data_IF_864963316522
#
_entry.id   IF_864963316522
#
_cell.length_a   1.000
_cell.length_b   1.000
_cell.length_c   1.000
_cell.angle_alpha   90.00
_cell.angle_beta   90.00
_cell.angle_gamma   90.00
#
_symmetry.space_group_name_H-M   'P 1'
#
loop_
_entity.id
_entity.type
_entity.pdbx_description
1 polymer ?
#
# COMPACT_ATOMS: atom_id res chain seq x y z
N UNK A 1 15.55 8.06 -4.62
CA UNK A 1 15.25 8.01 -3.53
C UNK A 1 15.76 9.87 -2.64
N UNK A 2 16.61 9.85 -2.96
CA UNK A 2 17.69 11.32 -2.74
C UNK A 2 16.83 12.20 -2.24
N UNK A 3 15.93 12.58 -3.99
CA UNK A 3 15.41 13.60 -3.84
C UNK A 3 14.37 13.79 -2.75
N UNK A 4 13.32 12.58 -2.47
CA UNK A 4 12.81 12.51 -1.84
C UNK A 4 13.08 12.95 -0.23
N UNK A 5 14.20 12.65 0.47
CA UNK A 5 14.82 12.27 1.34
C UNK A 5 15.01 14.03 1.73
N UNK A 6 15.46 14.83 0.33
CA UNK A 6 15.63 16.49 0.53
C UNK A 6 14.58 17.31 0.50
N UNK A 7 13.11 16.90 -0.03
CA UNK A 7 11.90 17.15 -0.11
C UNK A 7 11.94 17.21 1.14
N UNK A 8 11.63 15.29 2.22
CA UNK A 8 11.21 15.55 3.85
C UNK A 8 11.80 16.54 4.39
N UNK A 9 13.54 16.89 4.24
CA UNK A 9 14.38 17.99 4.87
C UNK A 9 13.38 19.35 5.02
N UNK A 10 13.23 19.92 4.12
CA UNK A 10 12.75 20.88 3.86
C UNK A 10 11.56 21.05 4.46
N UNK A 11 10.32 20.08 4.25
CA UNK A 11 9.56 20.23 4.66
C UNK A 11 8.83 20.02 5.96
N UNK A 12 9.96 19.63 6.68
CA UNK A 12 10.12 19.37 8.35
C UNK A 12 10.51 20.85 8.93
N UNK A 13 11.09 21.41 8.11
CA UNK A 13 11.69 23.01 8.22
C UNK A 13 11.17 24.05 7.73
N UNK A 14 9.90 23.35 7.08
CA UNK A 14 8.72 24.60 6.31
C UNK A 14 9.49 25.54 5.07
N UNK A 15 10.30 24.82 4.56
CA UNK A 15 11.23 25.89 3.92
C UNK A 15 11.06 24.99 2.11
N UNK A 16 9.98 23.96 2.30
CA UNK A 16 9.75 23.05 0.93
C UNK A 16 8.75 24.08 0.10
N UNK A 17 8.84 24.42 -1.31
CA UNK A 17 8.67 24.83 -2.37
C UNK A 17 8.63 24.16 -3.76
N UNK A 18 7.70 24.30 -4.73
CA UNK A 18 8.10 23.76 -6.04
C UNK A 18 7.29 25.06 -6.76
N UNK A 19 7.88 25.18 -8.25
CA UNK A 19 7.35 26.10 -9.33
C UNK A 19 7.73 24.94 -10.51
N UNK A 20 6.80 25.80 -11.06
CA UNK A 20 6.03 25.17 -12.62
C UNK A 20 5.81 26.28 -13.46
N UNK A 21 6.40 26.39 -14.22
CA UNK A 21 6.74 27.70 -15.02
C UNK A 21 6.47 28.66 -14.05
N UNK A 22 5.20 29.07 -14.14
CA UNK A 22 4.53 30.75 -14.12
C UNK A 22 3.83 30.29 -12.15
N UNK A 23 3.68 29.09 -12.37
CA UNK A 23 3.01 28.49 -11.25
C UNK A 23 4.14 28.28 -9.94
N UNK A 24 4.04 28.92 -8.81
CA UNK A 24 4.67 28.71 -7.50
C UNK A 24 3.58 28.10 -6.60
N UNK A 25 4.23 26.67 -5.39
CA UNK A 25 3.36 25.62 -4.45
C UNK A 25 4.31 26.34 -3.55
N UNK A 26 3.45 26.83 -2.20
CA UNK A 26 4.27 26.68 -0.61
C UNK A 26 3.56 26.16 -0.16
N UNK A 27 3.98 25.73 1.36
CA UNK A 27 2.90 25.89 2.59
C UNK A 27 2.21 26.66 2.93
N UNK A 28 1.22 26.26 3.05
CA UNK A 28 0.14 27.39 3.74
C UNK A 28 0.62 27.83 5.37
N UNK A 29 0.22 28.97 5.67
CA UNK A 29 0.75 29.60 6.50
C UNK A 29 -0.80 29.72 7.85
N UNK A 30 -1.83 29.79 7.29
CA UNK A 30 -3.35 30.00 7.54
C UNK A 30 -3.77 29.10 8.28
N UNK A 31 -3.42 27.89 8.25
CA UNK A 31 -3.64 26.84 9.35
C UNK A 31 -2.34 25.98 9.39
N UNK A 32 -2.89 24.73 10.16
CA UNK A 32 -2.02 23.51 10.97
C UNK A 32 -1.81 22.72 9.83
N UNK A 33 -1.09 22.32 9.54
CA UNK A 33 -0.75 21.49 8.43
C UNK A 33 -0.68 20.22 8.90
N UNK A 34 -1.02 19.38 7.95
CA UNK A 34 -0.86 18.41 8.43
C UNK A 34 0.14 17.57 9.05
N UNK A 35 -0.09 16.24 9.85
CA UNK A 35 1.45 15.83 10.24
C UNK A 35 1.86 15.04 9.51
N UNK A 36 3.41 15.16 9.13
CA UNK A 36 4.14 14.52 8.05
C UNK A 36 4.44 12.88 9.03
N UNK A 37 4.32 11.76 7.95
CA UNK A 37 4.44 10.19 8.42
C UNK A 37 5.33 9.94 7.57
N UNK A 38 6.35 8.92 7.43
CA UNK A 38 7.51 8.62 6.55
C UNK A 38 7.21 7.09 6.41
N UNK A 39 7.03 6.05 5.02
CA UNK A 39 6.91 4.98 4.91
C UNK A 39 7.99 4.73 4.11
N UNK A 40 9.17 3.99 4.68
CA UNK A 40 10.39 3.34 3.99
C UNK A 40 9.65 2.22 3.51
N UNK A 41 10.51 1.53 2.49
CA UNK A 41 10.47 0.34 1.96
C UNK A 41 10.29 -0.73 3.00
N UNK A 42 9.74 -1.66 2.47
CA UNK A 42 9.32 -3.00 3.41
C UNK A 42 10.52 -4.09 3.42
N UNK A 43 10.78 -5.04 4.41
CA UNK A 43 12.28 -5.87 5.13
C UNK A 43 12.65 -6.40 3.34
N UNK A 44 11.89 -7.01 2.26
CA UNK A 44 12.18 -7.34 1.29
C UNK A 44 13.05 -6.60 0.11
N UNK A 45 13.28 -5.06 0.47
CA UNK A 45 14.04 -4.71 -0.67
C UNK A 45 15.20 -4.20 -0.48
N UNK A 46 15.84 -3.96 -1.01
CA UNK A 46 17.70 -3.63 -0.89
C UNK A 46 17.57 -2.32 -1.58
N UNK A 47 18.48 -1.49 -1.16
CA UNK A 47 19.39 -0.25 -1.60
C UNK A 47 20.47 -0.58 -2.10
N UNK A 48 20.27 -0.97 -3.53
CA UNK A 48 21.97 -1.53 -4.22
C UNK A 48 22.75 -0.62 -4.75
N UNK A 49 22.34 0.83 -4.52
CA UNK A 49 23.35 1.79 -4.67
C UNK A 49 24.37 2.21 -3.25
N UNK A 50 23.91 1.14 -2.53
CA UNK A 50 24.79 1.49 -0.85
C UNK A 50 25.04 0.05 -0.56
N UNK A 51 26.13 0.13 -0.14
CA UNK A 51 27.20 -1.73 0.56
C UNK A 51 27.19 -1.51 1.36
N UNK A 52 27.67 -2.40 2.28
CA UNK A 52 28.29 -2.74 3.41
C UNK A 52 28.41 -4.30 3.02
N UNK A 53 30.26 -4.58 3.40
CA UNK A 53 30.93 -5.60 3.19
C UNK A 53 30.48 -6.32 1.80
N UNK A 54 30.41 -5.22 1.11
CA UNK A 54 30.26 -5.43 -0.38
C UNK A 54 28.57 -6.37 -0.53
N UNK A 55 27.70 -5.94 0.30
CA UNK A 55 26.01 -6.49 0.24
C UNK A 55 25.40 -5.05 0.16
N UNK A 56 24.42 -5.58 -0.40
CA UNK A 56 23.53 -4.09 -0.80
C UNK A 56 22.48 -4.12 0.73
N UNK A 57 22.69 -3.00 1.40
CA UNK A 57 21.97 -2.76 2.40
C UNK A 57 20.49 -2.85 2.45
N UNK A 58 19.69 -3.06 3.12
CA UNK A 58 17.98 -3.19 3.67
C UNK A 58 17.77 -1.38 3.16
N UNK A 59 17.05 -1.28 2.45
CA UNK A 59 15.98 -0.16 1.86
C UNK A 59 15.23 0.44 2.64
N UNK A 60 14.61 -0.33 3.49
CA UNK A 60 13.81 0.31 5.04
C UNK A 60 15.09 0.97 6.01
N UNK A 61 16.15 0.17 6.03
CA UNK A 61 16.89 0.77 6.83
C UNK A 61 17.47 2.08 6.36
N UNK A 62 17.65 2.44 4.80
CA UNK A 62 18.20 3.13 4.12
C UNK A 62 17.24 4.24 4.44
N UNK A 63 15.96 4.25 4.19
CA UNK A 63 15.06 4.82 4.24
C UNK A 63 14.61 5.78 5.77
N UNK A 64 14.66 4.66 6.48
CA UNK A 64 14.62 4.95 8.01
C UNK A 64 15.98 5.93 8.22
N UNK A 65 17.05 5.12 8.06
CA UNK A 65 18.19 5.75 8.89
C UNK A 65 18.32 7.26 8.32
N UNK A 66 18.35 7.66 7.05
CA UNK A 66 18.19 8.91 6.30
C UNK A 66 17.18 9.80 6.84
N UNK A 67 16.11 9.54 6.94
CA UNK A 67 15.21 10.38 7.61
C UNK A 67 15.12 10.84 8.85
N UNK A 68 15.41 9.96 10.02
CA UNK A 68 15.96 10.11 11.34
C UNK A 68 16.57 11.00 11.28
N UNK A 69 17.62 10.31 11.26
CA UNK A 69 19.42 10.93 11.32
C UNK A 69 19.19 12.78 10.88
N UNK A 70 18.28 13.06 9.64
CA UNK A 70 18.31 14.58 8.86
C UNK A 70 17.19 15.26 10.15
N UNK A 71 16.24 15.08 10.63
CA UNK A 71 15.03 15.52 10.87
C UNK A 71 14.52 15.54 12.39
N UNK A 72 15.23 14.10 13.26
CA UNK A 72 14.58 13.42 14.23
C UNK A 72 14.53 14.60 15.54
N UNK A 73 15.74 15.06 15.74
CA UNK A 73 16.16 16.55 16.23
C UNK A 73 15.16 17.94 15.91
N UNK A 74 15.31 17.76 14.96
CA UNK A 74 14.36 19.06 14.05
C UNK A 74 13.10 18.91 14.74
N UNK A 75 12.39 18.42 14.36
CA UNK A 75 10.98 17.69 14.74
C UNK A 75 10.81 17.85 15.84
N UNK A 76 11.44 17.44 17.12
CA UNK A 76 11.49 17.09 18.24
C UNK A 76 11.12 18.88 19.06
N UNK A 77 12.18 19.58 18.75
CA UNK A 77 12.52 21.16 18.59
C UNK A 77 10.74 21.80 18.31
N UNK A 78 10.38 21.33 17.37
CA UNK A 78 9.08 21.69 16.80
C UNK A 78 7.75 20.92 17.40
N UNK A 79 8.39 20.08 18.15
CA UNK A 79 6.97 19.82 19.02
C UNK A 79 6.46 18.08 18.39
N UNK A 80 6.74 17.62 17.75
CA UNK A 80 6.73 16.36 16.58
C UNK A 80 7.82 15.53 17.33
N UNK A 81 7.32 14.11 16.78
CA UNK A 81 8.55 12.97 16.97
C UNK A 81 8.45 12.68 15.34
N UNK A 82 10.15 12.20 14.98
CA UNK A 82 10.04 10.75 13.92
C UNK A 82 9.21 9.81 13.49
N UNK A 83 7.62 10.13 13.15
CA UNK A 83 7.06 9.25 12.85
C UNK A 83 6.84 8.29 11.76
N UNK A 84 6.58 7.37 11.33
CA UNK A 84 6.87 6.10 10.76
C UNK A 84 5.81 5.59 10.13
N UNK A 85 5.19 4.66 8.96
CA UNK A 85 4.34 4.00 8.49
C UNK A 85 5.19 2.42 8.10
N UNK A 86 5.29 1.36 9.17
CA UNK A 86 5.88 -0.30 8.41
C UNK A 86 4.93 -1.06 7.63
N UNK A 87 5.38 -1.05 6.33
CA UNK A 87 4.75 -1.86 5.14
C UNK A 87 5.04 -3.47 5.66
N UNK A 88 4.04 -4.55 5.18
CA UNK A 88 4.75 -5.64 4.57
C UNK A 88 5.15 -6.41 5.69
N UNK A 89 4.69 -6.18 6.87
CA UNK A 89 5.51 -7.57 8.03
C UNK A 89 4.72 -8.77 7.99
N UNK A 90 5.31 -9.86 8.10
CA UNK A 90 4.69 -10.90 8.02
C UNK A 90 4.92 -11.68 9.42
N UNK A 91 5.72 -11.24 10.68
CA UNK A 91 5.88 -11.53 11.71
C UNK A 91 5.73 -10.52 12.83
N UNK A 92 5.72 -11.07 14.12
CA UNK A 92 6.03 -10.11 15.03
C UNK A 92 7.50 -9.83 15.50
N UNK A 93 7.84 -11.06 15.17
CA UNK A 93 9.90 -10.56 15.23
C UNK A 93 10.03 -9.98 14.43
N UNK A 94 9.74 -9.55 13.66
CA UNK A 94 9.42 -8.21 11.90
C UNK A 94 9.61 -6.78 12.88
N UNK A 95 8.05 -7.20 13.42
CA UNK A 95 8.39 -5.69 14.60
C UNK A 95 8.99 -5.49 15.62
N UNK A 96 9.68 -6.52 16.18
CA UNK A 96 10.88 -6.45 17.08
C UNK A 96 12.26 -6.19 16.58
N UNK A 97 12.53 -6.54 15.10
CA UNK A 97 13.38 -5.58 14.68
C UNK A 97 13.34 -4.31 14.54
N UNK A 98 11.81 -3.73 14.24
CA UNK A 98 11.78 -2.62 13.86
C UNK A 98 12.55 -1.58 15.46
N UNK A 99 11.73 -2.52 16.15
CA UNK A 99 11.94 -1.86 18.08
C UNK A 99 12.66 -2.14 17.91
N UNK A 100 14.06 -2.87 17.73
CA UNK A 100 15.33 -2.66 18.17
C UNK A 100 16.11 -1.77 17.04
N UNK A 101 15.45 -1.08 16.17
CA UNK A 101 16.43 0.02 15.00
C UNK A 101 15.90 1.00 15.81
N UNK A 102 14.75 1.53 15.81
CA UNK A 102 14.59 2.51 16.98
C UNK A 102 15.00 2.83 17.97
N UNK A 103 15.31 1.45 19.02
CA UNK A 103 16.40 1.52 20.06
C UNK A 103 17.65 2.01 19.91
N UNK A 104 17.48 1.75 18.92
CA UNK A 104 19.54 2.10 18.21
C UNK A 104 19.74 3.23 17.94
N UNK A 105 18.76 3.59 17.13
CA UNK A 105 18.88 4.74 16.48
C UNK A 105 18.59 6.24 17.95
N UNK A 106 17.54 5.64 18.66
CA UNK A 106 17.56 6.47 19.84
C UNK A 106 18.81 7.46 20.51
N UNK A 107 19.16 5.64 20.80
CA UNK A 107 20.73 5.79 21.79
C UNK A 107 21.83 6.66 21.53
N UNK A 108 21.70 6.07 19.86
CA UNK A 108 22.85 6.69 18.74
C UNK A 108 22.72 8.84 19.47
N UNK A 109 21.58 8.98 19.12
CA UNK A 109 21.23 10.46 19.03
C UNK A 109 21.24 11.09 21.05
N UNK A 110 20.90 10.29 22.01
CA UNK A 110 20.31 10.49 23.42
C UNK A 110 18.97 11.10 22.91
N UNK A 111 17.94 10.17 22.53
CA UNK A 111 16.51 10.64 22.61
C UNK A 111 16.16 9.79 23.08
N UNK A 112 15.00 10.85 23.81
CA UNK A 112 14.47 9.40 24.68
C UNK A 112 13.28 8.29 23.80
N UNK A 113 13.10 7.47 24.97
CA UNK A 113 12.35 6.41 24.51
C UNK A 113 11.08 6.49 24.33
N UNK A 114 10.48 6.06 23.18
CA UNK A 114 8.86 6.01 22.42
C UNK A 114 8.89 7.86 21.98
N UNK A 115 9.75 8.16 21.29
CA UNK A 115 9.83 9.21 20.32
C UNK A 115 9.38 9.02 19.32
N UNK A 116 10.46 7.90 18.82
CA UNK A 116 9.83 7.53 17.56
C UNK A 116 8.38 6.87 17.69
N UNK A 117 7.42 7.05 17.04
CA UNK A 117 6.16 6.02 16.54
C UNK A 117 6.39 5.86 15.13
N UNK A 118 4.94 5.01 15.49
CA UNK A 118 5.03 3.99 14.40
C UNK A 118 3.56 3.11 14.29
N UNK A 119 3.00 3.47 12.88
CA UNK A 119 1.77 3.34 12.82
C UNK A 119 1.85 1.67 11.97
N UNK A 120 1.83 0.25 12.09
CA UNK A 120 1.90 -0.42 11.10
C UNK A 120 1.19 -1.32 10.37
N UNK A 121 1.15 -1.33 8.88
CA UNK A 121 0.00 -1.63 8.37
C UNK A 121 0.50 -3.77 7.91
N UNK A 122 -1.16 -3.79 8.77
CA UNK A 122 -1.34 -5.37 9.01
C UNK A 122 -1.92 -5.85 7.55
N UNK A 123 -1.57 -6.08 6.56
CA UNK A 123 -1.27 -5.90 5.17
C UNK A 123 -1.11 -7.05 4.07
N UNK A 124 -0.74 -7.94 5.23
CA UNK A 124 -0.23 -9.37 5.01
C UNK A 124 -1.44 -10.77 6.22
N UNK A 125 -1.79 -11.51 5.52
CA UNK A 125 -2.64 -12.33 5.75
C UNK A 125 -1.85 -13.37 7.26
N UNK A 126 -0.55 -13.31 7.54
CA UNK A 126 -0.11 -13.89 8.30
C UNK A 126 -0.07 -12.89 9.55
N UNK A 127 0.37 -11.83 9.42
CA UNK A 127 0.34 -10.43 10.47
C UNK A 127 -0.98 -10.68 11.23
N UNK A 128 -2.32 -10.93 10.08
CA UNK A 128 -3.29 -10.51 10.87
C UNK A 128 -3.73 -11.36 12.15
N UNK A 129 -2.54 -12.65 11.71
CA UNK A 129 -2.82 -13.57 13.34
C UNK A 129 -1.99 -12.96 14.17
N UNK A 130 -0.87 -12.29 14.21
CA UNK A 130 -0.18 -12.01 15.37
C UNK A 130 -0.32 -9.85 15.68
N UNK A 131 -1.32 -9.65 15.36
CA UNK A 131 -1.74 -8.18 15.61
C UNK A 131 -1.16 -7.68 16.92
N UNK A 132 -1.85 -8.23 17.82
CA UNK A 132 -1.48 -8.21 19.71
C UNK A 132 0.08 -8.42 19.88
N UNK A 133 0.64 -9.54 19.18
CA UNK A 133 2.15 -9.87 19.40
C UNK A 133 2.88 -8.60 18.73
N UNK A 134 2.78 -8.00 17.21
CA UNK A 134 3.30 -6.91 16.92
C UNK A 134 3.02 -5.41 17.72
N UNK A 135 1.99 -5.05 18.25
CA UNK A 135 1.69 -4.47 18.90
C UNK A 135 2.48 -4.38 20.31
N UNK A 136 2.66 -5.66 21.12
CA UNK A 136 3.84 -6.18 22.17
C UNK A 136 4.90 -5.75 21.60
N UNK A 137 5.67 -6.01 20.94
CA UNK A 137 7.20 -6.05 20.09
C UNK A 137 7.23 -4.47 20.27
N UNK A 138 6.42 -3.42 19.21
CA UNK A 138 6.34 -2.13 19.49
C UNK A 138 5.81 -1.55 20.23
N UNK A 139 5.20 -1.74 21.76
CA UNK A 139 4.51 -0.62 22.58
C UNK A 139 5.05 0.36 23.37
N UNK A 140 6.16 -0.06 23.17
CA UNK A 140 7.05 2.28 23.70
C UNK A 140 6.45 3.00 22.38
N UNK A 141 6.86 2.35 20.77
CA UNK A 141 6.72 2.84 19.87
C UNK A 141 5.57 2.54 18.68
N UNK A 142 4.33 2.25 19.38
CA UNK A 142 3.68 1.75 18.31
C UNK A 142 2.22 3.31 18.65
N UNK A 143 1.73 3.57 17.53
CA UNK A 143 0.92 4.61 17.17
C UNK A 143 -0.51 3.72 16.58
N UNK A 144 -0.61 2.44 16.78
CA UNK A 144 -1.67 1.54 15.76
C UNK A 144 -1.37 1.07 15.25
N UNK A 145 -2.61 0.18 13.88
CA UNK A 145 -2.29 -0.69 12.92
C UNK A 145 -3.41 0.00 12.07
N UNK A 146 -2.98 -0.51 10.58
CA UNK A 146 -3.72 0.00 9.71
C UNK A 146 -4.46 -1.10 8.55
N UNK A 147 -5.82 -1.01 8.38
CA UNK A 147 -6.19 -1.82 7.36
C UNK A 147 -5.96 -1.86 5.87
N UNK A 148 -5.22 -2.69 5.03
CA UNK A 148 -4.85 -2.63 3.90
C UNK A 148 -6.00 -3.54 2.80
N UNK A 149 -6.16 -3.40 1.95
CA UNK A 149 -7.01 -4.45 0.67
C UNK A 149 -6.20 -5.04 0.10
N UNK A 150 -5.52 -4.27 -1.29
CA UNK A 150 -4.76 -4.86 -2.49
C UNK A 150 -3.52 -5.82 -1.58
N UNK A 151 -2.82 -5.28 -1.11
CA UNK A 151 -1.73 -6.12 -0.66
C UNK A 151 -1.96 -7.33 0.50
N UNK A 152 -2.84 -6.89 1.16
CA UNK A 152 -3.64 -7.83 2.18
C UNK A 152 -4.19 -9.43 1.20
N UNK A 153 -4.90 -8.95 0.44
CA UNK A 153 -5.49 -9.87 -0.56
C UNK A 153 -4.27 -10.30 -1.40
N UNK A 154 -3.31 -10.14 -1.77
CA UNK A 154 -2.53 -10.02 -2.79
C UNK A 154 -1.43 -11.35 -1.78
N UNK A 155 -1.33 -11.19 -0.50
CA UNK A 155 -0.55 -11.59 0.50
C UNK A 155 -1.24 -13.37 0.73
N UNK A 156 -2.54 -12.86 0.79
CA UNK A 156 -3.35 -14.63 1.10
C UNK A 156 -3.60 -15.28 -0.21
N UNK A 157 -3.37 -14.59 -0.97
CA UNK A 157 -3.22 -15.24 -2.74
C UNK A 157 -1.84 -16.17 -2.62
N UNK A 158 -0.78 -15.36 -2.67
CA UNK A 158 1.13 -15.07 -2.52
C UNK A 158 0.38 -16.74 -1.62
N UNK A 159 0.66 -16.67 0.42
CA UNK A 159 0.64 -17.94 1.01
C UNK A 159 -0.25 -18.77 0.97
N UNK A 160 -1.53 -19.20 -0.12
CA UNK A 160 -2.08 -19.90 -0.41
C UNK A 160 -2.32 -20.17 -1.73
N UNK A 161 -1.49 -19.79 -2.62
CA UNK A 161 -1.39 -19.94 -4.23
C UNK A 161 -1.40 -21.62 -4.83
N UNK A 162 -0.92 -22.90 -3.58
CA UNK A 162 -1.04 -24.29 -3.86
C UNK A 162 -2.46 -24.96 -3.64
N UNK A 163 -3.37 -23.72 -3.08
CA UNK A 163 -4.44 -24.30 -2.53
C UNK A 163 -5.44 -24.22 -3.04
N UNK A 164 -6.28 -24.75 -3.77
CA UNK A 164 -7.36 -24.22 -4.94
C UNK A 164 -8.47 -24.17 -4.35
N UNK A 165 -8.44 -24.57 -2.08
CA UNK A 165 -9.95 -23.94 -1.74
C UNK A 165 -9.64 -22.26 -1.67
N UNK A 166 -8.23 -21.91 -2.08
CA UNK A 166 -8.15 -20.45 -1.33
C UNK A 166 -8.61 -19.55 -2.85
N UNK A 167 -9.12 -19.88 -4.22
CA UNK A 167 -9.20 -19.49 -5.24
C UNK A 167 -9.96 -18.47 -5.04
N UNK A 168 -9.59 -17.24 -5.03
CA UNK A 168 -10.77 -15.79 -5.33
C UNK A 168 -11.01 -15.27 -6.63
N UNK A 169 -12.31 -15.07 -6.60
CA UNK A 169 -12.63 -14.68 -8.02
C UNK A 169 -12.37 -12.91 -8.27
N UNK A 170 -12.88 -12.47 -9.54
CA UNK A 170 -12.20 -11.04 -9.72
C UNK A 170 -12.26 -10.17 -8.47
N UNK A 171 -11.19 -9.34 -8.25
CA UNK A 171 -11.00 -8.83 -7.40
C UNK A 171 -11.73 -7.81 -7.01
N UNK A 172 -12.35 -7.21 -7.72
CA UNK A 172 -13.88 -6.40 -7.56
C UNK A 172 -15.07 -7.02 -6.61
N UNK A 173 -14.91 -8.23 -6.97
CA UNK A 173 -15.69 -8.64 -5.23
C UNK A 173 -15.36 -8.90 -4.45
N UNK A 174 -13.85 -9.02 -4.11
CA UNK A 174 -13.33 -8.83 -2.74
C UNK A 174 -13.33 -7.73 -2.07
N UNK A 175 -14.32 -7.18 -1.85
CA UNK A 175 -14.54 -6.01 -0.64
C UNK A 175 -14.16 -6.03 0.42
N UNK A 176 -14.51 -5.15 1.20
CA UNK A 176 -14.09 -5.22 2.72
C UNK A 176 -15.02 -5.77 3.48
N UNK A 177 -16.57 -6.38 2.80
CA UNK A 177 -17.61 -6.62 3.56
C UNK A 177 -17.38 -7.57 3.21
N UNK A 178 -17.01 -8.87 2.50
CA UNK A 178 -16.90 -10.08 2.20
C UNK A 178 -16.21 -10.84 3.79
N UNK A 179 -16.19 -12.43 3.90
CA UNK A 179 -16.21 -12.57 5.40
C UNK A 179 -15.02 -12.58 5.71
N UNK A 180 -13.99 -12.93 5.42
CA UNK A 180 -12.21 -12.83 5.63
C UNK A 180 -12.06 -11.14 5.56
N UNK A 181 -12.53 -10.59 5.20
CA UNK A 181 -11.92 -8.77 5.16
C UNK A 181 -12.73 -8.60 6.19
N UNK A 182 -13.86 -8.91 6.73
CA UNK A 182 -14.76 -7.98 7.46
C UNK A 182 -14.38 -8.85 8.85
N UNK A 183 -14.27 -9.84 8.73
CA UNK A 183 -13.38 -10.15 9.87
C UNK A 183 -11.83 -9.59 10.62
N UNK A 184 -11.12 -9.57 9.44
CA UNK A 184 -9.91 -9.06 9.74
C UNK A 184 -10.13 -7.11 9.73
N UNK A 185 -11.19 -6.65 9.68
CA UNK A 185 -11.35 -5.29 10.03
C UNK A 185 -11.71 -5.28 11.43
N UNK A 186 -12.92 -6.55 11.66
CA UNK A 186 -13.29 -6.46 13.22
C UNK A 186 -12.51 -6.55 14.40
N UNK A 187 -11.31 -7.64 14.01
CA UNK A 187 -10.23 -7.99 14.89
C UNK A 187 -9.18 -7.15 14.90
N UNK A 188 -8.81 -6.33 13.55
CA UNK A 188 -8.20 -5.37 13.68
C UNK A 188 -8.72 -4.02 15.15
N UNK A 189 -9.74 -3.38 14.27
CA UNK A 189 -10.36 -2.53 15.48
C UNK A 189 -10.32 -3.21 17.38
N UNK A 190 -10.82 -4.24 17.15
CA UNK A 190 -10.30 -4.39 18.69
C UNK A 190 -9.21 -5.23 19.55
N UNK A 191 -8.58 -5.67 18.84
CA UNK A 191 -7.17 -5.21 19.09
C UNK A 191 -6.37 -4.04 19.59
N UNK A 192 -6.61 -3.39 18.80
CA UNK A 192 -5.82 -1.52 19.01
C UNK A 192 -6.55 -1.23 19.63
N UNK A 193 -8.04 -1.04 19.85
CA UNK A 193 -8.29 -0.46 21.08
C UNK A 193 -8.60 -0.79 22.24
N UNK A 194 -8.08 -2.82 22.31
CA UNK A 194 -7.90 -3.08 23.55
C UNK A 194 -6.47 -2.70 24.28
N UNK A 195 -5.66 -3.04 23.20
CA UNK A 195 -4.39 -1.96 23.89
C UNK A 195 -4.06 -0.16 23.62
N UNK A 196 -5.41 0.75 23.57
CA UNK A 196 -5.35 1.35 23.35
C UNK A 196 -4.20 2.18 22.19
N UNK A 197 -4.29 1.80 21.14
CA UNK A 197 -3.34 2.23 20.31
C UNK A 197 -3.99 2.67 18.59
N UNK A 198 -4.19 3.51 17.84
CA UNK A 198 -5.32 3.59 16.71
C UNK A 198 -5.28 2.08 15.63
N UNK A 199 -6.62 2.52 14.95
CA UNK A 199 -7.35 1.41 14.09
C UNK A 199 -7.71 2.60 13.04
N UNK A 200 -6.54 2.20 12.10
CA UNK A 200 -6.64 3.11 10.65
C UNK A 200 -7.36 2.46 9.69
N UNK A 201 -8.49 2.56 8.99
CA UNK A 201 -9.29 2.02 7.65
C UNK A 201 -8.67 2.22 6.65
N UNK A 202 -9.26 2.08 5.29
CA UNK A 202 -8.43 1.84 3.98
C UNK A 202 -8.16 2.98 3.25
N UNK A 203 -8.01 2.44 2.03
CA UNK A 203 -7.51 3.93 0.90
C UNK A 203 -8.95 3.93 -0.04
N UNK A 204 -9.24 5.21 0.13
CA UNK A 204 -9.81 5.54 -1.17
C UNK A 204 -8.85 6.02 -1.92
N UNK A 205 -9.21 5.33 -3.64
CA UNK A 205 -7.94 6.09 -4.41
C UNK A 205 -8.50 6.71 -5.50
N UNK A 206 -9.86 7.19 -5.87
CA UNK A 206 -10.61 7.55 -6.48
C UNK A 206 -10.24 8.53 -7.14
N UNK A 207 -9.64 9.16 -8.13
CA UNK A 207 -9.35 10.47 -8.86
C UNK A 207 -10.52 11.39 -8.80
N UNK A 208 -11.15 12.46 -9.01
CA UNK A 208 -12.09 13.06 -9.57
C UNK A 208 -12.29 13.12 -11.02
N UNK A 209 -14.25 12.93 -11.58
CA UNK A 209 -13.93 12.51 -13.22
C UNK A 209 -14.10 13.81 -13.79
N UNK A 210 -13.86 14.55 -13.97
CA UNK A 210 -13.57 15.70 -14.93
C UNK A 210 -14.82 15.79 -15.61
N UNK A 211 -14.34 15.06 -17.02
CA UNK A 211 -15.09 14.90 -17.87
C UNK A 211 -16.12 14.26 -17.58
N UNK A 212 -17.00 13.48 -17.05
CA UNK A 212 -18.17 13.01 -16.80
C UNK A 212 -18.65 12.92 -15.02
N UNK A 213 -19.49 13.97 -14.84
CA UNK A 213 -20.66 14.13 -13.50
C UNK A 213 -20.60 13.14 -13.32
N UNK A 214 -21.53 12.27 -13.90
CA UNK A 214 -22.25 11.35 -13.27
C UNK A 214 -21.96 10.13 -13.25
N UNK A 215 -20.21 9.50 -13.60
CA UNK A 215 -19.73 8.73 -13.37
C UNK A 215 -19.04 9.31 -11.62
N UNK A 216 -18.48 10.51 -11.76
CA UNK A 216 -17.64 11.20 -10.99
C UNK A 216 -18.82 10.98 -9.34
N UNK A 217 -19.73 11.41 -9.48
CA UNK A 217 -21.10 11.78 -8.78
C UNK A 217 -21.39 10.30 -8.05
N UNK A 218 -21.33 9.09 -8.75
CA UNK A 218 -21.47 7.78 -8.31
C UNK A 218 -20.06 7.41 -7.64
N UNK A 219 -18.79 7.68 -8.29
CA UNK A 219 -17.58 7.13 -7.61
C UNK A 219 -17.34 8.09 -6.08
N UNK A 220 -17.77 9.39 -6.11
CA UNK A 220 -17.78 10.41 -4.68
C UNK A 220 -18.71 9.33 -3.76
N UNK A 221 -19.89 9.25 -4.15
CA UNK A 221 -20.86 8.64 -3.25
C UNK A 221 -20.44 7.31 -3.02
N UNK A 222 -19.64 6.43 -3.71
CA UNK A 222 -18.68 4.93 -3.41
C UNK A 222 -18.20 5.34 -2.10
N UNK A 223 -16.83 6.29 -2.26
CA UNK A 223 -16.13 6.54 -1.08
C UNK A 223 -17.07 7.16 -0.06
N UNK A 224 -18.13 7.78 0.09
CA UNK A 224 -18.98 8.54 0.91
C UNK A 224 -19.08 7.64 2.04
N UNK A 225 -19.58 6.35 1.10
CA UNK A 225 -20.33 5.18 1.98
C UNK A 225 -19.27 4.26 2.47
N UNK A 226 -17.80 4.00 2.04
CA UNK A 226 -17.17 3.23 2.48
C UNK A 226 -16.45 4.00 3.25
N UNK A 227 -16.08 5.34 3.42
CA UNK A 227 -16.10 5.99 4.82
C UNK A 227 -16.87 6.46 5.69
N UNK A 228 -18.32 5.85 5.47
CA UNK A 228 -18.71 6.14 6.84
C UNK A 228 -19.34 4.50 7.03
N UNK A 229 -18.82 3.40 6.47
CA UNK A 229 -18.67 2.45 6.91
C UNK A 229 -17.33 2.00 7.89
N UNK A 230 -16.38 2.58 7.21
CA UNK A 230 -15.07 2.40 8.00
C UNK A 230 -15.19 3.16 9.52
N UNK A 231 -15.90 4.30 9.25
CA UNK A 231 -15.72 5.53 10.68
C UNK A 231 -17.24 4.47 11.91
N UNK A 232 -17.75 3.60 11.21
CA UNK A 232 -19.14 3.52 12.30
C UNK A 232 -18.44 1.69 12.41
N UNK A 233 -17.69 1.42 11.87
CA UNK A 233 -16.68 -0.23 12.26
C UNK A 233 -16.12 0.18 13.82
N UNK A 234 -15.96 1.22 13.45
CA UNK A 234 -14.60 1.97 14.74
C UNK A 234 -13.36 1.89 14.64
N UNK A 235 -13.73 3.11 13.47
CA UNK A 235 -11.89 3.22 13.13
C UNK A 235 -11.70 4.29 13.36
N UNK A 236 -10.35 4.69 13.93
CA UNK A 236 -10.00 6.19 14.03
C UNK A 236 -9.85 6.88 13.30
N UNK A 237 -9.44 6.69 12.05
CA UNK A 237 -9.40 7.70 10.49
C UNK A 237 -9.17 6.83 9.44
N UNK A 238 -8.84 7.24 8.23
CA UNK A 238 -9.21 6.80 7.02
C UNK A 238 -8.28 7.18 5.96
N UNK A 239 -8.05 6.60 4.81
CA UNK A 239 -6.84 7.11 4.02
C UNK A 239 -7.34 7.92 2.48
N UNK A 240 -7.15 8.62 1.75
CA UNK A 240 -7.31 8.99 0.31
C UNK A 240 -6.01 9.39 -0.13
N UNK A 241 -6.17 9.27 -1.70
CA UNK A 241 -5.06 8.96 -2.32
C UNK A 241 -4.63 10.92 -3.14
N UNK A 242 -6.20 10.96 -2.95
CA UNK A 242 -6.19 12.50 -3.64
C UNK A 242 -6.52 13.51 -2.81
N UNK A 243 -6.11 15.18 -2.84
CA UNK A 243 -6.62 15.69 -1.84
C UNK A 243 -8.21 16.21 -2.14
N UNK A 244 -8.52 16.06 -2.85
CA UNK A 244 -10.21 16.57 -3.25
C UNK A 244 -10.87 15.13 -2.59
N UNK A 245 -10.27 14.51 -2.34
CA UNK A 245 -11.06 13.38 -1.28
C UNK A 245 -11.63 13.99 -0.08
N UNK A 246 -10.14 14.83 0.39
CA UNK A 246 -9.99 14.88 2.06
C UNK A 246 -11.28 15.33 2.35
N UNK A 247 -11.99 16.29 1.59
CA UNK A 247 -13.04 16.90 2.75
C UNK A 247 -14.35 15.73 2.92
N UNK A 248 -14.83 15.42 1.54
CA UNK A 248 -15.44 14.19 2.14
C UNK A 248 -15.05 13.21 3.62
N UNK A 249 -13.80 12.70 3.08
CA UNK A 249 -13.09 11.85 4.59
C UNK A 249 -13.62 12.45 5.95
N UNK A 250 -12.83 13.62 5.84
CA UNK A 250 -13.12 14.79 7.22
C UNK A 250 -14.40 15.14 7.72
N UNK A 251 -15.51 15.49 6.51
CA UNK A 251 -16.88 15.68 6.86
C UNK A 251 -17.29 14.44 7.28
N UNK A 252 -17.35 13.17 6.85
CA UNK A 252 -18.28 11.95 7.11
C UNK A 252 -17.14 11.59 8.62
N UNK A 253 -15.66 11.63 9.03
CA UNK A 253 -15.73 11.18 10.15
C UNK A 253 -16.03 11.75 11.54
N UNK A 254 -16.06 13.28 10.92
CA UNK A 254 -16.78 14.67 11.81
C UNK A 254 -18.21 14.57 12.30
N UNK A 255 -19.01 14.06 11.31
CA UNK A 255 -20.28 13.74 11.90
C UNK A 255 -20.49 12.54 12.68
N UNK A 256 -19.49 11.45 12.20
CA UNK A 256 -19.72 10.10 13.16
C UNK A 256 -18.97 10.01 14.04
N UNK A 257 -17.40 10.73 14.00
CA UNK A 257 -16.45 10.93 15.55
C UNK A 257 -16.31 12.22 15.22
N UNK A 258 -16.89 12.34 16.45
CA UNK A 258 -16.99 13.91 17.14
C UNK A 258 -15.93 13.94 18.00
N UNK A 259 -15.25 12.90 18.81
CA UNK A 259 -14.39 12.73 19.34
C UNK A 259 -12.93 12.59 18.57
N UNK A 260 -11.59 12.98 19.12
CA UNK A 260 -10.58 13.01 18.84
C UNK A 260 -10.43 11.72 17.99
N UNK A 261 -10.64 10.08 18.28
CA UNK A 261 -10.18 9.36 18.02
C UNK A 261 -11.74 8.05 18.63
N UNK A 262 -12.13 7.26 18.87
CA UNK A 262 -12.56 6.04 19.10
C UNK A 262 -12.20 5.19 19.76
N UNK A 263 -10.70 5.10 20.25
CA UNK A 263 -10.49 4.31 21.45
C UNK A 263 -11.26 3.64 22.22
N UNK A 264 -12.00 4.16 22.60
CA UNK A 264 -13.34 3.77 23.65
C UNK A 264 -14.28 3.07 23.31
N UNK A 265 -14.03 2.52 21.71
CA UNK A 265 -14.89 1.60 21.10
C UNK A 265 -14.64 0.03 21.34
N UNK A 266 -14.43 -0.39 22.51
CA UNK A 266 -13.41 -1.39 22.47
C UNK A 266 -14.16 -2.58 21.78
N UNK A 267 -15.37 -2.60 21.36
CA UNK A 267 -15.53 -4.00 20.44
C UNK A 267 -15.40 -5.53 21.10
N UNK A 268 -15.62 -5.71 22.33
CA UNK A 268 -15.71 -6.41 23.13
C UNK A 268 -16.97 -7.77 22.79
N UNK A 269 -17.60 -7.18 22.02
CA UNK A 269 -18.45 -8.16 21.39
C UNK A 269 -18.20 -8.93 19.94
N UNK A 270 -16.78 -8.90 19.76
CA UNK A 270 -16.11 -9.23 18.73
C UNK A 270 -15.38 -10.49 19.04
N UNK A 271 -16.17 -11.76 18.24
CA UNK A 271 -15.47 -12.76 18.60
C UNK A 271 -14.87 -13.72 16.88
N UNK A 272 -13.60 -12.99 16.59
CA UNK A 272 -13.19 -13.70 15.29
C UNK A 272 -12.04 -14.53 16.00
N UNK A 273 -12.45 -16.15 15.28
CA UNK A 273 -10.86 -17.10 15.06
C UNK A 273 -10.17 -17.10 13.86
N UNK A 274 -9.40 -18.25 13.95
CA UNK A 274 -8.68 -18.19 12.56
C UNK A 274 -8.87 -18.57 11.74
N UNK A 275 -10.11 -19.35 11.45
CA UNK A 275 -11.37 -19.47 10.67
C UNK A 275 -11.61 -18.93 10.49
N UNK A 276 -12.56 -17.80 10.92
CA UNK A 276 -12.99 -16.36 10.31
C UNK A 276 -11.84 -15.54 9.32
N UNK A 277 -10.92 -15.70 9.39
CA UNK A 277 -9.89 -14.80 8.83
C UNK A 277 -9.53 -15.86 7.33
N UNK A 278 -9.95 -17.07 7.13
CA UNK A 278 -9.32 -17.92 6.27
C UNK A 278 -11.09 -18.12 5.64
N UNK A 279 -11.92 -17.21 5.66
CA UNK A 279 -13.20 -17.57 5.27
C UNK A 279 -13.13 -17.14 3.76
N UNK A 280 -12.49 -17.90 2.90
CA UNK A 280 -13.11 -17.31 1.62
C UNK A 280 -14.19 -17.57 1.01
N UNK A 281 -15.23 -17.46 1.54
CA UNK A 281 -16.51 -17.93 0.73
C UNK A 281 -17.07 -16.47 0.60
N UNK A 282 -15.94 -16.16 -0.72
CA UNK A 282 -16.78 -14.55 -1.64
C UNK A 282 -17.25 -15.32 -3.10
N UNK A 283 -18.43 -14.33 -2.85
CA UNK A 283 -18.96 -14.92 -3.93
C UNK A 283 -18.62 -13.78 -4.85
N UNK A 284 -18.98 -14.08 -6.67
CA UNK A 284 -18.64 -14.17 -7.53
C UNK A 284 -17.99 -14.81 -8.54
N UNK A 285 -17.85 -14.63 -10.07
CA UNK A 285 -16.68 -15.53 -10.31
C UNK A 285 -15.67 -14.39 -11.27
N UNK A 286 -14.84 -15.66 -11.71
CA UNK A 286 -13.90 -14.93 -12.74
C UNK A 286 -14.48 -14.56 -13.90
N UNK A 287 -14.27 -13.42 -14.37
CA UNK A 287 -14.44 -13.31 -15.80
C UNK A 287 -13.32 -12.76 -16.83
N UNK A 288 -13.45 -12.93 -18.55
CA UNK A 288 -12.53 -12.30 -19.51
C UNK A 288 -12.77 -11.12 -19.14
N UNK A 289 -13.72 -10.08 -18.70
CA UNK A 289 -13.07 -8.72 -18.54
C UNK A 289 -12.53 -9.02 -16.93
N UNK A 290 -12.30 -9.35 -16.30
CA UNK A 290 -11.46 -9.38 -15.02
C UNK A 290 -9.74 -9.57 -15.19
N UNK A 291 -10.16 -10.24 -15.65
CA UNK A 291 -8.45 -10.73 -16.42
C UNK A 291 -8.15 -9.79 -17.48
N UNK A 292 -8.41 -9.39 -18.30
CA UNK A 292 -8.37 -7.98 -19.30
C UNK A 292 -7.92 -6.69 -18.65
N UNK A 293 -8.79 -6.63 -17.43
CA UNK A 293 -8.77 -5.36 -16.56
C UNK A 293 -7.43 -5.86 -15.75
N UNK A 294 -7.16 -7.24 -14.97
CA UNK A 294 -5.53 -7.07 -14.23
C UNK A 294 -4.53 -7.32 -15.18
N UNK A 295 -4.82 -7.56 -16.32
CA UNK A 295 -3.29 -7.55 -17.44
C UNK A 295 -3.67 -5.64 -17.84
N UNK A 296 -4.73 -5.07 -18.34
CA UNK A 296 -3.89 -3.79 -18.63
C UNK A 296 -3.59 -3.20 -17.33
N UNK A 297 -4.20 -3.69 -15.84
CA UNK A 297 -3.42 -2.68 -14.66
C UNK A 297 -2.48 -3.18 -14.02
N UNK A 298 -1.93 -4.34 -14.26
CA UNK A 298 -0.20 -4.83 -14.20
C UNK A 298 0.57 -3.99 -15.28
N UNK A 299 0.33 -4.14 -16.59
CA UNK A 299 0.94 -3.91 -17.59
C UNK A 299 1.18 -1.90 -17.63
N UNK A 300 -0.10 -1.58 -17.23
CA UNK A 300 -0.14 0.20 -17.03
C UNK A 300 1.15 0.53 -15.86
N UNK A 301 0.76 -0.34 -14.87
CA UNK A 301 2.00 -0.35 -13.49
C UNK A 301 3.39 -0.31 -13.66
N UNK A 302 3.24 -1.51 -14.44
CA UNK A 302 5.03 -2.28 -14.44
C UNK A 302 5.97 -1.46 -15.86
N UNK A 303 5.00 -0.79 -16.61
CA UNK A 303 5.67 0.08 -17.37
C UNK A 303 5.96 1.44 -16.82
N UNK A 304 5.25 1.82 -16.19
CA UNK A 304 5.17 3.15 -15.40
C UNK A 304 6.59 3.14 -14.14
N UNK A 305 6.37 1.95 -14.01
CA UNK A 305 7.32 1.62 -12.66
C UNK A 305 8.62 1.33 -13.41
N UNK A 306 9.01 0.73 -14.38
CA UNK A 306 10.37 0.58 -15.18
C UNK A 306 10.85 2.52 -15.59
N UNK A 307 10.02 3.21 -16.28
CA UNK A 307 10.02 4.34 -16.18
C UNK A 307 10.72 5.81 -15.14
N UNK A 308 10.18 4.88 -13.96
CA UNK A 308 10.55 5.34 -12.41
C UNK A 308 9.48 5.87 -11.79
N UNK A 309 8.25 5.96 -11.97
CA UNK A 309 7.04 6.30 -11.73
C UNK A 309 6.33 5.26 -11.12
N UNK A 310 6.17 5.10 -9.89
CA UNK A 310 5.41 4.41 -8.46
C UNK A 310 4.27 4.59 -8.54
N UNK A 311 3.60 5.70 -8.72
CA UNK A 311 2.08 6.57 -8.18
C UNK A 311 1.53 6.67 -9.83
N UNK A 312 0.57 6.16 -10.44
CA UNK A 312 -0.23 6.09 -11.40
C UNK A 312 -1.48 6.41 -11.28
N UNK A 313 -1.91 7.32 -12.03
CA UNK A 313 -3.05 7.29 -12.64
C UNK A 313 -3.43 6.35 -13.70
N UNK A 314 -4.54 5.03 -13.23
CA UNK A 314 -5.14 4.28 -14.48
C UNK A 314 -6.48 4.27 -13.97
N UNK A 315 -7.34 4.46 -14.89
CA UNK A 315 -8.38 4.63 -15.03
C UNK A 315 -9.01 5.05 -14.17
N UNK A 316 -8.55 6.15 -13.69
CA UNK A 316 -9.60 7.36 -12.65
C UNK A 316 -9.36 6.85 -11.14
N UNK A 317 -8.15 5.93 -10.82
CA UNK A 317 -7.43 5.54 -9.72
C UNK A 317 -6.19 6.14 -9.47
N UNK A 318 -5.51 6.14 -8.80
CA UNK A 318 -4.45 6.29 -8.53
C UNK A 318 -3.97 4.97 -7.60
N UNK A 319 -3.01 4.65 -8.51
CA UNK A 319 -2.69 2.96 -8.23
C UNK A 319 -1.01 3.07 -7.99
N UNK A 320 -0.82 1.73 -7.19
CA UNK A 320 0.59 1.68 -6.36
C UNK A 320 0.87 0.44 -7.05
N UNK A 321 1.79 -0.08 -6.34
CA UNK A 321 2.20 -1.27 -6.75
C UNK A 321 1.43 -2.86 -6.45
N UNK A 322 0.77 -2.51 -4.65
CA UNK A 322 -0.22 -3.58 -4.92
C UNK A 322 -1.69 -3.88 -5.42
N UNK A 323 -1.95 -2.92 -6.36
CA UNK A 323 -2.85 -3.20 -7.70
C UNK A 323 -2.15 -3.83 -8.22
N UNK A 324 -1.04 -3.60 -9.06
CA UNK A 324 -0.19 -4.69 -9.92
C UNK A 324 0.14 -6.08 -9.03
N UNK A 325 0.60 -6.71 -8.11
CA UNK A 325 0.58 -7.30 -7.45
C UNK A 325 -0.35 -8.13 -7.43
N UNK A 326 -1.60 -7.70 -7.11
CA UNK A 326 -2.88 -8.62 -6.81
C UNK A 326 -3.20 -8.97 -8.46
N UNK A 327 -3.11 -8.16 -9.29
CA UNK A 327 -3.35 -8.35 -10.52
C UNK A 327 -2.97 -9.79 -11.10
N UNK A 328 -1.43 -9.35 -11.22
CA UNK A 328 -0.54 -10.46 -11.48
C UNK A 328 -0.85 -11.83 -10.55
N UNK A 329 -1.38 -11.98 -9.64
CA UNK A 329 -1.30 -12.47 -8.12
C UNK A 329 -2.61 -13.89 -8.62
N UNK A 330 -3.50 -12.82 -8.88
CA UNK A 330 -4.88 -13.47 -9.51
C UNK A 330 -4.90 -14.30 -10.89
N UNK A 331 -4.38 -13.82 -11.65
CA UNK A 331 -3.94 -13.95 -13.08
C UNK A 331 -3.10 -15.30 -12.98
N UNK A 332 -2.06 -15.25 -11.94
CA UNK A 332 -1.25 -16.17 -11.79
C UNK A 332 -2.18 -17.68 -10.89
N UNK A 333 -3.37 -17.59 -10.43
CA UNK A 333 -3.99 -18.44 -9.41
C UNK A 333 -4.86 -18.89 -10.02
N UNK A 334 -5.60 -18.17 -11.47
CA UNK A 334 -6.34 -18.59 -11.80
C UNK A 334 -6.13 -19.88 -13.14
N UNK A 335 -5.11 -19.50 -13.82
CA UNK A 335 -4.13 -20.37 -14.32
C UNK A 335 -3.26 -21.33 -13.76
N UNK A 336 -3.27 -21.35 -12.59
CA UNK A 336 -2.48 -22.61 -11.60
C UNK A 336 -3.54 -23.64 -11.42
N UNK A 337 -5.07 -23.14 -11.47
CA UNK A 337 -5.97 -24.26 -10.59
C UNK A 337 -6.89 -24.33 -11.87
N UNK A 338 -6.86 -23.60 -13.36
CA UNK A 338 -7.46 -23.92 -14.27
C UNK A 338 -8.98 -23.65 -14.04
N UNK A 339 -9.41 -22.44 -13.71
CA UNK A 339 -10.46 -21.51 -13.42
C UNK A 339 -10.92 -21.69 -14.50
N UNK A 340 -12.63 -21.83 -14.42
CA UNK A 340 -13.13 -21.88 -15.49
C UNK A 340 -14.31 -20.31 -15.08
N UNK A 341 -14.11 -19.38 -16.63
CA UNK A 341 -14.27 -17.84 -16.65
C UNK A 341 -16.18 -18.15 -16.90
N UNK A 342 -17.19 -17.48 -16.04
CA UNK A 342 -18.73 -17.56 -16.30
C UNK A 342 -18.76 -17.45 -17.59
N UNK A 343 -17.96 -17.24 -18.89
CA UNK A 343 -18.60 -17.23 -19.77
C UNK A 343 -17.99 -18.69 -20.48
N UNK A 344 -17.69 -19.25 -19.56
CA UNK A 344 -17.81 -21.03 -19.75
C UNK A 344 -15.62 -21.07 -20.13
N UNK A 345 -15.06 -20.49 -20.61
CA UNK A 345 -13.53 -20.76 -21.07
C UNK A 345 -12.67 -20.83 -20.04
N UNK A 346 -11.75 -21.98 -20.02
CA UNK A 346 -10.78 -22.19 -18.96
C UNK A 346 -9.65 -21.71 -19.00
N UNK A 347 -9.48 -20.84 -17.97
CA UNK A 347 -8.19 -20.23 -17.74
C UNK A 347 -6.85 -21.01 -18.41
N UNK A 348 -6.01 -20.98 -19.11
CA UNK A 348 -5.00 -21.67 -19.16
C UNK A 348 -3.87 -21.33 -19.50
N UNK A 349 -2.62 -21.65 -19.57
CA UNK A 349 -1.22 -20.76 -20.19
C UNK A 349 -1.55 -20.32 -21.09
N UNK A 350 -1.71 -20.41 -22.24
CA UNK A 350 -2.25 -20.25 -23.65
C UNK A 350 -2.91 -19.26 -23.87
N UNK A 351 -4.46 -19.13 -23.09
CA UNK A 351 -5.48 -18.02 -23.08
C UNK A 351 -4.70 -16.86 -22.39
N UNK A 352 -3.91 -17.29 -21.22
CA UNK A 352 -3.42 -15.97 -20.43
C UNK A 352 -2.43 -15.30 -20.89
N UNK A 353 -1.38 -15.91 -21.90
CA UNK A 353 -0.65 -15.00 -22.91
C UNK A 353 -0.87 -14.62 -24.05
N UNK A 354 -1.66 -15.27 -24.73
CA UNK A 354 -2.87 -14.91 -25.38
C UNK A 354 -3.23 -13.26 -25.40
N UNK A 355 -3.92 -13.27 -24.22
CA UNK A 355 -4.58 -12.27 -23.93
C UNK A 355 -3.34 -11.07 -23.30
N UNK A 356 -2.46 -11.01 -22.42
CA UNK A 356 -1.01 -10.48 -22.26
C UNK A 356 -1.00 -10.09 -23.97
N UNK A 357 -0.67 -10.93 -24.90
CA UNK A 357 -0.25 -10.23 -26.34
C UNK A 357 -1.08 -8.88 -26.79
N UNK A 358 -2.88 -9.14 -26.73
CA UNK A 358 -3.35 -8.57 -27.08
C UNK A 358 -3.79 -7.12 -26.52
N UNK A 359 -3.27 -6.77 -24.61
CA UNK A 359 -3.39 -6.05 -24.21
C UNK A 359 -2.23 -5.27 -24.21
N UNK A 360 -1.03 -5.74 -24.58
CA UNK A 360 0.07 -5.10 -24.55
C UNK A 360 0.19 -4.81 -25.82
N UNK A 361 0.21 -4.99 -26.54
CA UNK A 361 0.01 -4.40 -28.04
C UNK A 361 -1.50 -3.41 -28.16
N UNK A 362 -2.25 -3.58 -27.57
CA UNK A 362 -3.21 -2.50 -27.32
C UNK A 362 -3.01 -1.12 -26.74
N UNK A 363 -2.13 -1.51 -25.34
CA UNK A 363 -1.83 -0.48 -24.93
C UNK A 363 -0.47 0.08 -25.66
N UNK A 364 0.42 -0.75 -25.89
CA UNK A 364 1.69 0.26 -26.63
C UNK A 364 1.38 1.00 -27.98
N UNK A 365 0.25 0.62 -29.18
CA UNK A 365 -0.38 1.38 -29.93
C UNK A 365 -0.81 2.20 -29.82
N UNK A 366 -1.34 2.81 -28.50
CA UNK A 366 -1.79 4.48 -28.00
C UNK A 366 -0.74 5.18 -26.84
N UNK A 367 0.09 4.35 -26.74
CA UNK A 367 1.46 5.10 -25.37
C UNK A 367 2.44 5.93 -26.68
N UNK A 368 3.12 6.93 -25.91
CA UNK A 368 3.67 7.89 -26.97
C UNK A 368 5.00 6.30 -27.33
N UNK A 369 5.97 7.31 -27.79
CA UNK A 369 7.15 6.50 -28.50
C UNK A 369 7.84 6.66 -27.09
N UNK A 370 8.96 5.18 -26.69
CA UNK A 370 9.83 4.97 -26.07
C UNK A 370 9.34 4.46 -24.95
N UNK A 371 7.40 4.13 -24.69
CA UNK A 371 7.57 3.15 -23.60
C UNK A 371 7.44 2.10 -23.57
N UNK A 372 7.53 1.39 -22.29
CA UNK A 372 8.36 0.20 -21.89
C UNK A 372 7.01 -1.07 -21.94
N UNK A 373 6.05 -1.24 -22.51
CA UNK A 373 4.92 -2.09 -22.49
C UNK A 373 5.38 -3.57 -23.09
N UNK A 374 6.32 -3.20 -23.85
CA UNK A 374 6.97 -4.87 -24.65
C UNK A 374 7.82 -5.34 -23.49
N UNK A 375 8.86 -4.56 -22.82
CA UNK A 375 9.62 -4.90 -21.96
C UNK A 375 8.29 -5.40 -20.28
N UNK A 376 7.75 -4.46 -20.02
CA UNK A 376 6.52 -5.30 -18.83
C UNK A 376 6.16 -5.98 -19.62
N UNK A 377 5.58 -6.08 -20.77
CA UNK A 377 4.95 -7.41 -21.10
C UNK A 377 5.69 -9.47 -20.81
N UNK A 378 7.27 -8.98 -20.96
CA UNK A 378 7.66 -9.49 -20.98
C UNK A 378 8.34 -10.01 -19.08
N UNK A 379 8.30 -9.61 -18.71
CA UNK A 379 8.31 -9.83 -17.47
C UNK A 379 6.99 -9.95 -16.96
N UNK A 380 5.99 -9.84 -17.21
CA UNK A 380 4.56 -10.26 -16.71
C UNK A 380 4.22 -11.54 -17.37
N UNK A 381 4.80 -12.04 -18.63
CA UNK A 381 4.31 -13.26 -19.00
C UNK A 381 4.84 -14.27 -18.34
N UNK A 382 5.96 -14.34 -17.58
CA UNK A 382 6.47 -15.47 -16.41
C UNK A 382 6.00 -15.32 -15.42
N UNK A 383 5.33 -14.22 -15.24
CA UNK A 383 4.12 -14.50 -13.50
C UNK A 383 2.77 -14.55 -13.78
N UNK A 384 2.62 -15.01 -14.90
CA UNK A 384 0.83 -15.51 -15.04
C UNK A 384 0.38 -16.79 -15.44
N UNK A 385 1.84 -17.64 -15.62
CA UNK A 385 1.74 -18.66 -16.50
C UNK A 385 1.31 -19.71 -15.68
N UNK A 386 0.94 -19.67 -13.79
CA UNK A 386 0.88 -20.75 -12.82
C UNK A 386 1.94 -21.71 -12.54
N UNK A 387 3.63 -21.21 -13.28
CA UNK A 387 4.61 -21.81 -12.49
C UNK A 387 5.14 -20.90 -12.24
N UNK A 388 6.33 -19.98 -12.69
CA UNK A 388 7.39 -19.42 -11.80
C UNK A 388 6.44 -18.08 -10.70
N UNK A 389 6.61 -17.79 -9.62
CA UNK A 389 5.93 -17.09 -8.90
C UNK A 389 7.29 -15.59 -8.06
N UNK A 390 6.76 -15.06 -8.60
CA UNK A 390 8.11 -14.47 -7.80
C UNK A 390 7.75 -13.68 -6.30
N UNK A 391 8.08 -13.05 -5.09
CA UNK A 391 7.37 -12.82 -4.10
C UNK A 391 6.80 -11.02 -4.23
N UNK A 392 7.80 -10.27 -4.86
CA UNK A 392 7.43 -9.40 -4.80
C UNK A 392 7.70 -8.58 -6.69
N UNK A 393 6.62 -8.27 -7.70
CA UNK A 393 6.84 -7.85 -8.54
C UNK A 393 8.08 -6.57 -8.66
N UNK A 394 8.00 -6.07 -7.44
CA UNK A 394 8.88 -4.75 -7.47
C UNK A 394 10.14 -5.35 -7.07
N UNK A 395 11.04 -6.35 -6.71
CA UNK A 395 11.74 -7.29 -6.60
C UNK A 395 11.88 -7.68 -8.26
N UNK A 396 11.43 -8.43 -8.93
CA UNK A 396 11.88 -8.54 -10.40
C UNK A 396 11.98 -7.69 -10.84
N UNK A 397 11.36 -6.45 -11.51
CA UNK A 397 11.36 -5.08 -11.75
C UNK A 397 13.09 -4.13 -11.01
N UNK A 398 13.48 -4.42 -10.27
CA UNK A 398 14.61 -3.52 -9.43
C UNK A 398 15.76 -3.50 -9.91
N UNK A 399 16.02 -4.15 -11.13
CA UNK A 399 17.08 -4.09 -11.94
C UNK A 399 16.91 -2.99 -13.29
N UNK A 400 15.92 -3.05 -13.73
CA UNK A 400 15.58 -2.41 -14.45
C UNK A 400 15.45 -0.76 -14.11
N UNK A 401 15.57 -0.35 -12.90
CA UNK A 401 15.60 1.19 -12.02
C UNK A 401 16.75 1.58 -11.21
N UNK A 402 17.36 0.43 -11.46
CA UNK A 402 18.96 0.60 -10.27
C UNK A 402 19.66 0.74 -10.95
N UNK A 403 19.61 0.37 -12.41
CA UNK A 403 20.92 1.14 -13.59
C UNK A 403 22.18 2.02 -12.77
N UNK A 404 23.34 2.04 -12.68
CA UNK A 404 24.09 3.29 -12.66
C UNK A 404 24.16 3.87 -13.18
N UNK A 405 23.42 4.96 -13.58
CA UNK A 405 23.65 6.34 -14.38
C UNK A 405 24.38 6.94 -14.22
N UNK A 406 24.60 7.96 -14.56
CA UNK A 406 25.50 9.60 -14.63
C UNK A 406 24.88 10.37 -13.32
N UNK A 407 25.66 10.35 -12.60
CA UNK A 407 25.46 11.39 -11.12
C UNK A 407 24.55 12.60 -11.34
N UNK A 408 23.78 12.63 -10.58
CA UNK A 408 22.78 13.78 -11.53
C UNK A 408 22.46 14.32 -9.77
N UNK A 409 22.79 16.18 -9.52
CA UNK A 409 22.48 16.27 -8.67
C UNK A 409 21.49 15.92 -7.74
N UNK A 410 21.24 15.73 -6.37
CA UNK A 410 20.26 15.67 -6.14
C UNK A 410 18.74 17.48 -5.91
N UNK A 411 17.84 17.42 -6.94
CA UNK A 411 16.99 18.46 -6.88
C UNK A 411 15.91 18.60 -6.14
N UNK A 412 15.46 19.68 -5.55
CA UNK A 412 14.57 19.94 -4.76
C UNK A 412 13.14 20.17 -6.10
N UNK A 413 12.32 19.65 -5.58
CA UNK A 413 11.13 20.02 -5.77
C UNK A 413 10.79 20.61 -7.16
#
# INVERSE_FOLDING_TARGET
MINGQVNLYDANRRQVDFKQGQKEYKLRTDRKLPTLIVRPRGWHLEEKHLTVDEEPISGGLFDFGLYFFHNALELQRRGYGPYFYLPKMESHLEARLWNDVFNLAQDSIGMARGTIRATVLIETILAAFEMDEIIYELREHSAGLNCGRWDYIFSTIKKFRQNPRFVLPDRSCVTMTVPFMDAYVKLLIQTCHKRGVHAMGGMAAQIPIKDDKKANEVAMANVRADKLREVKAGHDGTWVAHPALAAIATDVFNEHMPTPNQLFVRREDVCIGGEDLLNMNVPGGVTEEGIRKNLNIGLGYMEAWIRGVGCVPINYLMEDAATAEVSRSQLWQWVKHGVTTSEGTRVDKAYALKLLKECAGGLASKAPKGNKFQLAAQYFAEQITGEEYADFLTSLLYNEITQVGKASPASKL
#
